data_IF_435501952556
#
_entry.id   IF_435501952556
#
_cell.length_a   1.000
_cell.length_b   1.000
_cell.length_c   1.000
_cell.angle_alpha   90.00
_cell.angle_beta   90.00
_cell.angle_gamma   90.00
#
_symmetry.space_group_name_H-M   'P 1'
#
loop_
_entity.id
_entity.type
_entity.pdbx_description
1 polymer ?
#
# COMPACT_ATOMS: atom_id res chain seq x y z
N UNK A 1 8.39 -3.38 -72.88
CA UNK A 1 7.43 -2.63 -71.80
C UNK A 1 7.15 -3.62 -70.97
N UNK A 2 7.42 -3.77 -69.56
CA UNK A 2 7.37 -4.61 -68.54
C UNK A 2 5.73 -4.50 -68.41
N UNK A 3 5.01 -5.82 -68.50
CA UNK A 3 3.76 -5.57 -68.06
C UNK A 3 3.60 -5.44 -66.42
N UNK A 4 3.06 -4.54 -66.02
CA UNK A 4 2.92 -4.61 -64.45
C UNK A 4 1.82 -5.07 -64.66
N UNK A 5 1.91 -5.99 -63.53
CA UNK A 5 1.10 -6.94 -62.50
C UNK A 5 0.48 -6.12 -61.57
N UNK A 6 -0.67 -5.31 -61.88
CA UNK A 6 -1.40 -4.40 -60.76
C UNK A 6 -1.89 -4.98 -59.57
N UNK A 7 -2.37 -6.32 -60.47
CA UNK A 7 -3.04 -7.08 -59.22
C UNK A 7 -2.49 -7.77 -58.54
N UNK A 8 -0.78 -8.36 -58.29
CA UNK A 8 0.16 -8.64 -57.69
C UNK A 8 0.61 -7.68 -56.69
N UNK A 9 0.85 -6.03 -57.13
CA UNK A 9 1.17 -5.16 -56.30
C UNK A 9 -0.12 -4.72 -55.49
N UNK A 10 -1.32 -4.84 -55.75
CA UNK A 10 -2.40 -4.62 -54.81
C UNK A 10 -2.48 -6.06 -53.62
N UNK A 11 -2.26 -6.69 -53.94
CA UNK A 11 -2.40 -8.23 -52.48
C UNK A 11 -1.16 -7.68 -52.13
N UNK A 12 0.00 -6.97 -52.39
CA UNK A 12 1.05 -7.02 -51.18
C UNK A 12 1.25 -5.58 -50.51
N UNK A 13 0.45 -4.56 -51.70
CA UNK A 13 -0.09 -3.69 -50.65
C UNK A 13 -1.38 -3.77 -49.38
N UNK A 14 -1.83 -4.44 -49.87
CA UNK A 14 -3.10 -5.01 -48.70
C UNK A 14 -2.36 -5.78 -47.76
N UNK A 15 -1.58 -6.57 -47.67
CA UNK A 15 -1.02 -7.39 -46.85
C UNK A 15 0.13 -6.02 -45.81
N UNK A 16 0.58 -6.23 -46.75
CA UNK A 16 1.82 -4.37 -45.63
C UNK A 16 0.73 -3.87 -45.09
N UNK A 17 -0.24 -3.40 -45.58
CA UNK A 17 -1.45 -2.88 -44.54
C UNK A 17 -1.68 -3.15 -43.29
N UNK A 18 -2.36 -4.38 -43.69
CA UNK A 18 -2.87 -5.84 -42.41
C UNK A 18 -1.77 -5.85 -41.69
N UNK A 19 0.23 -6.09 -42.01
CA UNK A 19 0.87 -6.43 -40.91
C UNK A 19 1.48 -4.86 -40.18
N UNK A 20 1.16 -3.60 -40.93
CA UNK A 20 1.63 -2.74 -40.13
C UNK A 20 0.45 -2.48 -38.97
N UNK A 21 -0.75 -2.56 -39.35
CA UNK A 21 -1.81 -2.61 -38.35
C UNK A 21 -1.83 -3.08 -37.31
N UNK A 22 -1.46 -4.66 -37.56
CA UNK A 22 -1.31 -5.78 -36.62
C UNK A 22 -0.10 -5.33 -35.57
N UNK A 23 0.96 -5.11 -36.18
CA UNK A 23 2.28 -4.55 -35.57
C UNK A 23 2.37 -3.37 -34.41
N UNK A 24 1.53 -2.64 -35.00
CA UNK A 24 0.98 -0.95 -33.63
C UNK A 24 -0.12 -1.85 -32.91
N UNK A 25 -0.87 -2.53 -33.09
CA UNK A 25 -1.89 -3.05 -32.13
C UNK A 25 -1.52 -3.83 -31.38
N UNK A 26 0.12 -5.06 -31.92
CA UNK A 26 0.55 -5.88 -30.82
C UNK A 26 1.63 -4.87 -29.99
N UNK A 27 1.98 -3.86 -30.38
CA UNK A 27 2.63 -2.74 -29.72
C UNK A 27 1.92 -2.11 -28.44
N UNK A 28 0.77 -1.74 -28.23
CA UNK A 28 -0.32 -1.13 -28.07
C UNK A 28 -0.95 -1.53 -26.69
N UNK A 29 -1.03 -3.65 -27.12
CA UNK A 29 -1.62 -4.47 -26.10
C UNK A 29 -0.11 -4.60 -24.89
N UNK A 30 1.12 -4.43 -25.86
CA UNK A 30 2.24 -5.00 -24.92
C UNK A 30 2.62 -3.27 -23.47
N UNK A 31 2.12 -2.35 -24.34
CA UNK A 31 2.32 -1.15 -23.28
C UNK A 31 0.79 -1.33 -22.49
N UNK A 32 0.20 -1.22 -22.64
CA UNK A 32 -1.49 -1.53 -21.97
C UNK A 32 -1.09 -2.28 -20.76
N UNK A 33 -0.64 -3.77 -21.13
CA UNK A 33 -0.58 -4.33 -20.05
C UNK A 33 0.88 -3.68 -18.87
N UNK A 34 1.40 -3.54 -19.59
CA UNK A 34 3.06 -2.58 -18.84
C UNK A 34 1.97 -1.64 -17.87
N UNK A 35 1.78 -0.69 -18.47
CA UNK A 35 0.34 0.31 -17.35
C UNK A 35 -0.33 -0.48 -16.68
N UNK A 36 -1.20 -1.08 -17.08
CA UNK A 36 -2.23 -1.83 -15.92
C UNK A 36 -1.26 -2.37 -14.64
N UNK A 37 -0.29 -2.78 -14.72
CA UNK A 37 0.58 -3.57 -14.29
C UNK A 37 0.60 -2.27 -12.56
N UNK A 38 1.36 -1.29 -12.75
CA UNK A 38 1.89 -0.23 -12.09
C UNK A 38 1.17 0.53 -11.82
N UNK A 39 -0.33 0.45 -12.28
CA UNK A 39 -1.12 1.23 -11.06
C UNK A 39 -1.82 0.29 -10.36
N UNK A 40 -1.86 -1.32 -10.37
CA UNK A 40 -2.17 -2.11 -9.68
C UNK A 40 -1.45 -2.60 -8.20
N UNK A 41 -0.25 -2.19 -8.88
CA UNK A 41 0.96 -2.08 -7.37
C UNK A 41 0.39 -1.44 -6.48
N UNK A 42 0.54 0.12 -6.81
CA UNK A 42 0.11 1.20 -6.12
C UNK A 42 -1.02 1.32 -4.86
N UNK A 43 -1.87 0.56 -5.57
CA UNK A 43 -3.06 0.21 -4.81
C UNK A 43 -3.04 -0.86 -3.64
N UNK A 44 -2.21 -1.84 -4.33
CA UNK A 44 -1.41 -3.01 -3.13
C UNK A 44 -0.87 -2.51 -2.25
N UNK A 45 -0.22 -1.39 -2.30
CA UNK A 45 0.62 -0.91 -0.99
C UNK A 45 0.23 -0.41 -0.15
N UNK A 46 -0.87 -0.45 -0.19
CA UNK A 46 -1.49 0.27 1.24
C UNK A 46 -0.82 -1.59 2.69
N UNK A 47 -0.30 -1.07 3.38
CA UNK A 47 0.07 -2.20 4.32
C UNK A 47 -0.99 -2.46 5.09
N UNK A 48 -2.06 -2.93 4.89
CA UNK A 48 -2.99 -3.70 5.88
C UNK A 48 -2.70 -4.57 7.01
N UNK A 49 -2.21 -5.47 6.36
CA UNK A 49 -2.16 -6.30 7.28
C UNK A 49 -1.12 -5.38 8.60
N UNK A 50 -0.01 -5.12 7.82
CA UNK A 50 1.15 -4.30 8.83
C UNK A 50 0.39 -3.59 10.50
N UNK A 51 -0.18 -2.36 9.63
CA UNK A 51 -1.16 -1.51 10.52
C UNK A 51 -1.84 -2.62 11.56
N UNK A 52 -2.56 -3.29 10.84
CA UNK A 52 -3.69 -4.58 11.74
C UNK A 52 -3.05 -5.59 12.97
N UNK A 53 -1.96 -5.56 12.12
CA UNK A 53 -0.60 -6.29 13.79
C UNK A 53 -0.21 -5.04 14.68
N UNK A 54 -0.04 -4.08 14.26
CA UNK A 54 0.63 -3.21 15.02
C UNK A 54 -0.19 -2.75 15.90
N UNK A 55 -1.74 -2.55 15.72
CA UNK A 55 -3.04 -2.21 16.36
C UNK A 55 -2.94 -3.16 17.20
N UNK A 56 -2.88 -4.49 17.19
CA UNK A 56 -3.06 -5.76 17.85
C UNK A 56 -2.33 -5.54 18.79
N UNK A 57 -0.55 -5.36 18.72
CA UNK A 57 -0.08 -4.83 20.32
C UNK A 57 0.25 -3.87 20.67
N UNK A 58 -0.26 -2.60 20.25
CA UNK A 58 -0.59 -1.30 20.75
C UNK A 58 -1.67 -1.76 21.89
N UNK A 59 -3.24 -2.11 21.65
CA UNK A 59 -3.97 -2.76 22.04
C UNK A 59 -3.86 -3.57 23.53
N UNK A 60 -2.78 -4.76 23.03
CA UNK A 60 -1.98 -5.37 24.19
C UNK A 60 -1.34 -4.57 25.16
N UNK A 61 -0.45 -3.98 24.70
CA UNK A 61 -0.03 -2.38 25.72
C UNK A 61 -0.86 -1.66 26.44
N UNK A 62 -1.86 -1.68 25.43
CA UNK A 62 -3.35 -0.82 26.63
C UNK A 62 -3.72 -1.78 27.32
N UNK A 63 -4.31 -2.66 27.58
CA UNK A 63 -4.68 -3.96 28.21
C UNK A 63 -3.82 -3.71 29.72
N UNK A 64 -2.27 -3.99 29.25
CA UNK A 64 -1.75 -4.56 30.14
C UNK A 64 -0.84 -2.96 31.16
N UNK A 65 -0.95 -1.70 30.84
CA UNK A 65 -0.67 -0.61 31.12
C UNK A 65 -1.44 0.67 31.18
N UNK A 66 -2.00 0.85 30.00
CA UNK A 66 -3.38 1.59 30.37
C UNK A 66 -2.40 2.65 29.75
N UNK A 67 -2.36 4.37 30.44
CA UNK A 67 -1.94 5.29 30.35
C UNK A 67 -0.52 5.54 31.34
N UNK A 68 -0.21 3.95 32.03
CA UNK A 68 0.63 3.75 32.94
C UNK A 68 2.21 4.34 32.47
N UNK A 69 2.95 5.64 33.26
CA UNK A 69 3.93 6.10 32.13
C UNK A 69 5.35 5.12 33.37
N UNK A 70 5.46 4.43 33.69
CA UNK A 70 6.36 2.98 34.26
C UNK A 70 7.34 2.59 33.52
N UNK A 71 8.57 2.41 33.95
CA UNK A 71 9.72 1.98 33.20
C UNK A 71 9.59 0.59 32.31
N UNK A 72 8.25 -0.31 32.88
CA UNK A 72 7.92 -1.46 32.32
C UNK A 72 7.60 -0.57 30.90
N UNK A 73 6.58 -0.10 30.78
CA UNK A 73 5.51 0.43 29.81
C UNK A 73 6.28 1.11 29.01
N UNK A 74 7.31 2.18 29.09
CA UNK A 74 8.34 2.33 28.44
C UNK A 74 9.33 1.91 27.60
N UNK A 75 9.21 0.66 28.28
CA UNK A 75 10.46 -0.34 27.82
C UNK A 75 9.70 -0.87 26.45
N UNK A 76 8.65 -1.58 26.80
CA UNK A 76 7.70 -2.11 25.73
C UNK A 76 7.58 -1.02 24.39
N UNK A 77 7.39 -0.23 24.78
CA UNK A 77 6.84 1.17 23.94
C UNK A 77 8.25 0.61 23.40
N UNK A 78 9.39 1.06 23.37
CA UNK A 78 10.48 1.41 22.83
C UNK A 78 10.74 0.06 22.31
N UNK A 79 10.31 -1.10 22.57
CA UNK A 79 10.79 -2.27 21.79
C UNK A 79 9.61 -2.79 20.69
N UNK A 80 8.09 -1.58 20.83
CA UNK A 80 7.46 -2.03 19.84
C UNK A 80 7.96 -0.82 18.64
N UNK A 81 8.46 0.23 19.24
CA UNK A 81 9.00 1.31 17.80
C UNK A 81 10.04 0.53 17.20
N UNK A 82 11.02 -0.43 17.93
CA UNK A 82 12.07 -0.83 17.33
C UNK A 82 12.10 -2.09 16.45
N UNK A 83 10.63 -2.68 17.10
CA UNK A 83 10.56 -3.68 16.27
C UNK A 83 9.93 -3.53 14.80
N UNK A 84 9.28 -2.12 14.38
CA UNK A 84 8.27 -1.65 13.51
C UNK A 84 9.41 -1.30 12.91
N UNK A 85 10.27 -0.61 13.21
CA UNK A 85 11.35 -0.16 12.57
C UNK A 85 12.64 -1.18 11.74
N UNK A 86 12.66 -2.14 12.95
CA UNK A 86 13.97 -3.01 11.86
C UNK A 86 13.03 -3.94 10.88
N UNK A 87 11.81 -4.30 11.59
CA UNK A 87 11.34 -5.44 10.52
C UNK A 87 10.42 -5.33 9.45
N UNK A 88 10.01 -3.70 9.87
CA UNK A 88 8.54 -3.49 8.84
C UNK A 88 8.98 -1.94 7.82
N UNK A 89 10.31 -1.86 8.61
CA UNK A 89 10.88 -0.12 8.09
C UNK A 89 10.07 0.80 8.03
N UNK A 90 8.87 0.92 9.24
CA UNK A 90 8.15 1.50 9.77
C UNK A 90 8.37 2.55 10.71
N UNK A 91 8.48 3.64 10.70
CA UNK A 91 8.36 4.39 11.85
C UNK A 91 7.10 4.50 12.67
N UNK A 92 6.62 3.97 13.57
CA UNK A 92 5.66 3.90 14.40
C UNK A 92 6.12 5.08 15.64
N UNK A 93 4.88 5.92 15.77
CA UNK A 93 4.84 6.14 17.38
C UNK A 93 3.62 6.02 17.82
N UNK A 94 3.20 6.01 19.10
CA UNK A 94 1.60 6.24 19.42
C UNK A 94 1.74 6.91 20.78
N UNK A 95 0.04 7.51 21.60
CA UNK A 95 -0.09 8.28 22.53
C UNK A 95 -1.52 7.53 22.88
N UNK A 96 -1.19 7.31 24.19
CA UNK A 96 -2.32 7.03 25.14
C UNK A 96 -2.55 7.51 26.25
N UNK A 97 -4.17 8.24 25.76
CA UNK A 97 -4.64 9.08 27.05
C UNK A 97 -5.60 8.91 28.04
N UNK A 98 -5.62 9.29 29.28
CA UNK A 98 -5.97 8.89 30.45
C UNK A 98 -7.63 8.61 29.98
N UNK A 99 -8.21 7.59 30.65
CA UNK A 99 -9.03 6.93 30.04
C UNK A 99 -10.51 7.88 30.17
N UNK A 100 -11.29 8.23 28.68
CA UNK A 100 -12.67 8.82 29.00
C UNK A 100 -13.50 8.27 29.25
N UNK A 101 -14.61 8.43 29.86
CA UNK A 101 -16.57 8.05 30.29
C UNK A 101 -16.96 8.19 28.36
N UNK A 102 -17.43 7.37 27.32
CA UNK A 102 -17.61 7.27 26.02
C UNK A 102 -18.80 6.06 26.25
N UNK A 103 -20.27 6.89 26.64
CA UNK A 103 -21.26 6.24 26.68
C UNK A 103 -21.77 4.87 27.37
N UNK A 104 -20.61 5.38 28.58
CA UNK A 104 -20.68 5.00 29.82
C UNK A 104 -19.95 3.57 30.31
N UNK A 105 -18.77 3.47 28.90
CA UNK A 105 -17.87 3.10 29.02
C UNK A 105 -16.72 3.81 29.16
N UNK A 106 -15.54 3.35 30.57
CA UNK A 106 -14.64 3.95 30.30
C UNK A 106 -13.48 3.33 29.38
N UNK A 107 -13.10 4.44 28.19
CA UNK A 107 -12.31 3.82 27.10
C UNK A 107 -11.00 4.49 27.13
N UNK A 108 -9.49 4.40 26.34
CA UNK A 108 -8.73 4.94 26.49
C UNK A 108 -8.63 5.39 25.18
N UNK A 109 -8.47 6.39 24.91
CA UNK A 109 -8.38 7.42 23.48
C UNK A 109 -6.83 7.13 23.05
N UNK A 110 -6.66 6.44 21.96
CA UNK A 110 -4.98 5.80 21.22
C UNK A 110 -5.17 6.61 20.02
N UNK A 111 -3.68 7.44 20.17
CA UNK A 111 -3.35 7.99 18.72
C UNK A 111 -2.50 7.26 18.44
N UNK A 112 -2.34 6.88 17.17
CA UNK A 112 -1.45 5.75 16.57
C UNK A 112 -0.91 6.97 14.80
N UNK A 113 0.82 6.68 14.53
CA UNK A 113 1.44 7.66 13.76
C UNK A 113 2.11 6.59 13.14
N UNK A 114 1.67 6.34 11.90
CA UNK A 114 2.39 5.15 11.23
C UNK A 114 3.10 6.00 9.55
N UNK A 115 4.37 5.45 9.20
CA UNK A 115 4.81 6.01 8.03
C UNK A 115 5.92 5.14 7.41
N UNK A 116 5.88 3.77 6.58
CA UNK A 116 7.12 3.25 5.94
C UNK A 116 7.80 4.28 4.78
N UNK A 117 7.81 5.34 4.89
CA UNK A 117 8.10 5.78 3.45
C UNK A 117 7.49 6.20 2.35
N UNK A 118 6.32 5.02 2.46
CA UNK A 118 5.49 5.28 1.37
C UNK A 118 3.98 5.61 2.00
N UNK A 119 3.22 5.19 2.42
CA UNK A 119 2.08 4.85 3.31
C UNK A 119 2.40 5.96 4.53
N UNK A 120 1.55 7.18 4.80
CA UNK A 120 1.20 7.95 5.88
C UNK A 120 -0.21 7.73 6.65
N UNK A 121 0.16 6.92 7.91
CA UNK A 121 -1.70 6.82 8.23
C UNK A 121 -1.57 7.12 9.60
N UNK A 122 -2.60 7.96 9.76
CA UNK A 122 -2.74 8.73 11.45
C UNK A 122 -3.93 7.78 11.98
N UNK A 123 -4.25 7.29 12.98
CA UNK A 123 -5.59 6.76 13.72
C UNK A 123 -5.87 7.20 14.92
N UNK A 124 -6.91 7.69 15.53
CA UNK A 124 -7.60 7.87 16.89
C UNK A 124 -8.60 6.77 17.18
N UNK A 125 -8.28 5.91 17.71
CA UNK A 125 -9.24 4.87 18.21
C UNK A 125 -9.52 5.17 19.89
N UNK A 126 -10.61 4.53 20.11
CA UNK A 126 -11.20 4.27 21.90
C UNK A 126 -11.26 3.02 21.65
N UNK A 127 -10.29 2.46 22.98
CA UNK A 127 -10.20 1.09 23.31
C UNK A 127 -10.57 1.00 24.74
#
# INVERSE_FOLDING_TARGET
MACMNEEGQWIVLMGLLVAVGIFFLALIINQSALVGQTTAEGVLEFPKNDIRDLREAIFDYVDRFGNANNHSSQAVRQDIIAISLERKNAVVDFDVESPQNISGRLLYPVTIHYNNGVTKYDERVYY
#
